data_IF_761398527719
#
_entry.id   IF_761398527719
#
_cell.length_a   1.000
_cell.length_b   1.000
_cell.length_c   1.000
_cell.angle_alpha   90.00
_cell.angle_beta   90.00
_cell.angle_gamma   90.00
#
_symmetry.space_group_name_H-M   'P 1'
#
loop_
_entity.id
_entity.type
_entity.pdbx_description
1 polymer ?
#
# COMPACT_ATOMS: atom_id res chain seq x y z
N UNK A 1 0.23 3.31 -16.41
CA UNK A 1 0.35 4.84 -14.85
C UNK A 1 -0.91 4.62 -14.25
N UNK A 2 -1.08 3.74 -13.06
CA UNK A 2 -0.17 3.44 -12.35
C UNK A 2 -0.79 2.17 -11.57
N UNK A 3 -0.17 0.91 -11.18
CA UNK A 3 -0.87 0.00 -10.93
C UNK A 3 -1.43 -0.18 -9.09
N UNK A 4 -2.38 0.50 -9.14
CA UNK A 4 -3.28 0.77 -7.47
C UNK A 4 -4.86 0.04 -7.63
N UNK A 5 -5.57 -0.72 -8.88
CA UNK A 5 -6.80 -0.96 -8.65
C UNK A 5 -7.03 -1.55 -8.24
N UNK A 6 -6.39 -3.18 -7.80
CA UNK A 6 -6.78 -4.35 -7.67
C UNK A 6 -6.77 -5.27 -5.89
N UNK A 7 -6.01 -4.39 -5.62
CA UNK A 7 -5.81 -4.05 -3.46
C UNK A 7 -6.04 -2.75 -2.88
N UNK A 8 -7.44 -2.98 -2.42
CA UNK A 8 -7.89 -1.68 -1.71
C UNK A 8 -9.08 -2.14 -0.35
N UNK A 9 -7.72 -2.49 0.66
CA UNK A 9 -9.36 -2.35 2.02
C UNK A 9 -8.75 -1.13 1.98
N UNK A 10 -9.88 -0.13 1.83
CA UNK A 10 -9.57 1.16 2.18
C UNK A 10 -10.41 2.08 3.83
N UNK A 11 -9.24 2.16 3.96
CA UNK A 11 -8.88 2.71 5.74
C UNK A 11 -9.90 4.04 5.46
N UNK A 12 -11.26 4.16 6.29
CA UNK A 12 -11.75 5.10 6.99
C UNK A 12 -11.13 5.97 8.37
N UNK A 13 -10.69 6.85 7.97
CA UNK A 13 -9.97 7.97 8.97
C UNK A 13 -10.57 7.68 10.23
N UNK A 14 -12.06 6.56 10.59
CA UNK A 14 -12.47 7.43 12.02
C UNK A 14 -13.44 5.78 12.41
N UNK A 15 -12.50 5.19 13.10
CA UNK A 15 -13.29 3.80 13.66
C UNK A 15 -12.42 2.23 13.25
N UNK A 16 -11.09 2.46 12.78
CA UNK A 16 -10.36 1.06 12.87
C UNK A 16 -10.90 -0.56 12.13
N UNK A 17 -11.70 0.02 11.14
CA UNK A 17 -12.61 -1.00 10.52
C UNK A 17 -11.75 -1.68 9.60
N UNK A 18 -11.53 -2.96 9.09
CA UNK A 18 -11.03 -3.67 8.04
C UNK A 18 -12.23 -3.59 7.24
N UNK A 19 -12.04 -3.49 5.86
CA UNK A 19 -12.79 -4.18 4.76
C UNK A 19 -12.06 -5.55 4.00
N UNK A 20 -12.65 -6.48 3.89
CA UNK A 20 -12.15 -7.72 3.37
C UNK A 20 -13.03 -7.86 1.94
N UNK A 21 -12.62 -7.29 0.76
CA UNK A 21 -13.19 -7.55 -0.09
C UNK A 21 -13.28 -9.29 -0.68
N UNK A 22 -14.52 -9.64 -0.65
CA UNK A 22 -14.93 -11.49 -0.98
C UNK A 22 -13.79 -11.42 -2.24
N UNK A 23 -13.47 -10.93 -3.21
CA UNK A 23 -12.66 -11.33 -4.57
C UNK A 23 -11.01 -11.50 -3.68
N UNK A 24 -10.87 -11.26 -2.70
CA UNK A 24 -9.18 -11.63 -2.73
C UNK A 24 -9.56 -13.35 -1.92
N UNK A 25 -10.53 -13.98 -1.27
CA UNK A 25 -10.98 -15.09 -0.65
C UNK A 25 -10.33 -16.20 -1.76
N UNK A 26 -10.32 -16.15 -2.98
CA UNK A 26 -9.86 -17.09 -4.37
C UNK A 26 -8.53 -17.30 -4.07
N UNK A 27 -7.83 -16.04 -4.10
CA UNK A 27 -6.30 -16.02 -4.30
C UNK A 27 -5.63 -16.51 -2.80
N UNK A 28 -6.31 -15.68 -1.47
CA UNK A 28 -5.66 -16.58 -0.44
C UNK A 28 -5.41 -17.83 -0.13
N UNK A 29 -6.87 -18.43 -0.67
CA UNK A 29 -6.91 -19.70 -0.84
C UNK A 29 -6.49 -20.71 0.80
N UNK A 30 -6.60 -20.03 1.77
CA UNK A 30 -6.30 -20.70 3.37
C UNK A 30 -6.53 -19.30 4.19
N UNK A 31 -6.62 -19.67 5.40
CA UNK A 31 -6.97 -18.66 6.66
C UNK A 31 -5.49 -18.26 6.88
N UNK A 32 -4.17 -18.94 6.17
CA UNK A 32 -3.06 -18.51 6.45
C UNK A 32 -2.65 -17.19 5.51
N UNK A 33 -2.85 -17.70 4.18
CA UNK A 33 -2.71 -16.64 3.08
C UNK A 33 -4.09 -15.39 3.23
N UNK A 34 -4.90 -15.59 4.19
CA UNK A 34 -5.71 -14.51 4.44
C UNK A 34 -5.50 -13.70 5.42
N UNK A 35 -4.83 -14.50 6.77
CA UNK A 35 -4.01 -13.93 7.34
C UNK A 35 -2.86 -12.54 7.62
N UNK A 36 -2.26 -13.01 5.66
CA UNK A 36 -1.21 -12.44 5.93
C UNK A 36 -1.54 -11.58 5.00
N UNK A 37 -3.21 -11.01 4.36
CA UNK A 37 -3.61 -9.94 3.44
C UNK A 37 -3.92 -8.89 5.35
N UNK A 38 -4.29 -9.88 6.34
CA UNK A 38 -4.90 -8.76 6.98
C UNK A 38 -3.79 -8.60 8.40
N UNK A 39 -2.52 -9.23 8.27
CA UNK A 39 -1.49 -8.72 9.13
C UNK A 39 -0.88 -7.68 8.52
N UNK A 40 -0.86 -7.76 6.94
CA UNK A 40 -0.15 -6.25 6.01
C UNK A 40 -1.26 -5.09 6.46
N UNK A 41 -2.14 -5.29 6.38
CA UNK A 41 -3.47 -3.88 6.98
C UNK A 41 -3.11 -3.69 8.16
N UNK A 42 -3.47 -4.91 9.06
CA UNK A 42 -2.98 -4.28 10.49
C UNK A 42 -1.74 -3.78 11.07
N UNK A 43 -0.61 -4.10 10.22
CA UNK A 43 0.70 -3.65 10.29
C UNK A 43 0.89 -1.58 9.97
N UNK A 44 0.20 -1.74 8.62
CA UNK A 44 -0.19 -0.62 8.27
C UNK A 44 -0.64 0.55 9.43
N UNK A 45 -1.89 -0.15 9.92
CA UNK A 45 -2.61 1.20 10.94
C UNK A 45 -1.73 0.86 12.19
N UNK A 46 -1.10 -0.42 12.57
CA UNK A 46 0.25 0.02 13.94
C UNK A 46 1.10 0.73 13.39
N UNK A 47 1.86 0.84 12.86
CA UNK A 47 2.89 2.22 12.42
C UNK A 47 1.88 3.40 12.06
N UNK A 48 0.71 3.60 11.98
CA UNK A 48 0.02 4.87 11.76
C UNK A 48 0.80 5.82 10.30
N UNK A 49 1.20 5.21 9.45
CA UNK A 49 1.85 5.81 8.15
C UNK A 49 0.95 6.57 7.42
N UNK A 50 -0.39 6.93 7.43
CA UNK A 50 -0.92 7.65 7.12
C UNK A 50 -1.24 8.62 7.71
N UNK A 51 -0.73 9.05 9.05
CA UNK A 51 -0.79 10.19 9.97
C UNK A 51 0.25 11.00 9.84
N UNK A 52 1.46 9.79 9.80
CA UNK A 52 2.97 10.17 9.27
C UNK A 52 3.22 11.00 8.16
N UNK A 53 2.75 10.64 7.53
CA UNK A 53 2.25 10.62 5.77
C UNK A 53 1.54 11.80 5.87
N UNK A 54 0.65 12.13 6.40
CA UNK A 54 -0.53 13.72 6.23
C UNK A 54 0.48 14.60 7.28
N UNK A 55 1.10 14.50 8.37
CA UNK A 55 1.76 15.11 9.06
C UNK A 55 3.04 15.71 7.80
N UNK A 56 3.95 14.90 7.66
CA UNK A 56 4.77 15.50 7.02
C UNK A 56 4.52 15.84 5.79
N UNK A 57 3.04 15.66 5.00
CA UNK A 57 2.51 16.95 3.53
C UNK A 57 2.32 17.84 4.50
N UNK A 58 1.75 18.15 5.54
CA UNK A 58 1.30 19.50 6.16
C UNK A 58 2.25 20.32 6.61
N UNK A 59 3.42 19.96 7.06
CA UNK A 59 4.54 20.45 7.47
C UNK A 59 5.39 20.98 6.27
N UNK A 60 5.15 20.31 5.16
CA UNK A 60 5.92 20.92 3.66
C UNK A 60 5.15 21.56 3.08
N UNK A 61 3.91 21.58 3.21
CA UNK A 61 2.97 22.52 2.71
C UNK A 61 3.08 24.02 3.25
N UNK A 62 3.02 24.31 4.71
CA UNK A 62 3.52 24.99 5.93
C UNK A 62 4.27 25.34 5.41
N UNK A 63 5.48 25.07 4.67
CA UNK A 63 7.14 25.34 4.55
C UNK A 63 7.04 26.30 2.90
N UNK A 64 6.63 25.33 2.18
CA UNK A 64 6.22 25.58 0.93
C UNK A 64 5.40 27.43 1.16
N UNK A 65 4.43 27.46 2.16
CA UNK A 65 3.68 28.50 2.20
C UNK A 65 4.91 29.79 2.58
N UNK A 66 5.44 29.20 3.20
CA UNK A 66 6.57 30.41 4.18
C UNK A 66 7.68 31.04 3.02
N UNK A 67 7.92 30.07 2.45
CA UNK A 67 8.66 30.55 1.16
C UNK A 67 8.39 31.63 0.32
N UNK A 68 7.13 31.08 0.13
CA UNK A 68 6.10 32.15 -0.86
C UNK A 68 6.01 33.22 -0.50
N UNK A 69 5.71 33.49 0.90
CA UNK A 69 5.44 34.50 1.79
C UNK A 69 6.81 35.19 1.50
N UNK A 70 8.34 34.09 1.54
CA UNK A 70 9.29 35.52 1.52
C UNK A 70 9.27 35.75 0.08
N UNK A 71 9.33 35.66 -0.66
CA UNK A 71 9.28 35.80 -2.36
C UNK A 71 10.21 35.26 -2.90
N UNK A 72 10.83 33.81 -1.88
CA UNK A 72 11.40 32.73 -2.75
C UNK A 72 10.52 31.63 -3.19
N UNK A 73 9.73 31.84 -4.80
CA UNK A 73 9.03 31.24 -5.49
C UNK A 73 9.71 30.18 -5.96
N UNK A 74 9.17 28.92 -5.25
CA UNK A 74 9.12 27.44 -5.43
C UNK A 74 8.89 27.46 -6.95
N UNK A 75 9.93 27.12 -7.47
CA UNK A 75 9.57 26.38 -9.17
C UNK A 75 9.47 24.86 -9.07
N UNK A 76 8.56 24.47 -10.04
CA UNK A 76 8.93 22.82 -10.41
C UNK A 76 9.62 21.91 -9.86
N UNK A 77 10.86 22.32 -9.51
CA UNK A 77 11.85 21.66 -9.07
C UNK A 77 11.31 21.00 -7.07
N UNK A 78 10.25 21.74 -6.64
CA UNK A 78 10.25 21.74 -5.38
C UNK A 78 8.88 20.49 -5.24
N UNK A 79 8.36 20.21 -6.27
CA UNK A 79 7.22 19.14 -6.54
C UNK A 79 8.25 18.40 -7.16
N UNK A 80 8.92 18.45 -7.61
CA UNK A 80 9.96 17.15 -8.06
C UNK A 80 10.70 16.57 -6.69
N UNK A 81 11.36 17.50 -6.21
CA UNK A 81 11.66 16.89 -4.72
C UNK A 81 10.76 16.35 -3.76
N UNK A 82 9.57 16.80 -3.67
CA UNK A 82 8.56 16.15 -3.25
C UNK A 82 8.54 14.90 -3.57
N UNK A 83 7.88 14.53 -4.91
CA UNK A 83 7.85 13.50 -4.99
C UNK A 83 9.35 12.66 -5.13
N UNK A 84 10.18 12.76 -5.28
CA UNK A 84 11.48 12.09 -4.96
C UNK A 84 11.70 11.86 -3.79
N UNK A 85 11.26 12.96 -2.62
CA UNK A 85 11.21 12.14 -1.10
C UNK A 85 10.44 11.31 -0.74
N UNK A 86 8.99 11.53 -1.72
CA UNK A 86 7.72 10.26 -0.65
C UNK A 86 7.60 8.97 -1.33
N UNK A 87 8.67 8.84 -3.05
CA UNK A 87 8.35 8.16 -3.09
C UNK A 87 9.96 6.81 -2.97
N UNK A 88 10.90 6.81 -2.27
CA UNK A 88 11.77 5.82 -1.59
C UNK A 88 10.99 5.94 -0.34
N UNK A 89 10.34 7.18 0.49
CA UNK A 89 9.42 6.63 1.89
C UNK A 89 8.21 5.82 1.64
N UNK A 90 7.81 5.57 0.95
CA UNK A 90 6.82 4.60 0.72
C UNK A 90 7.31 3.25 0.12
N UNK A 91 8.48 2.88 0.13
CA UNK A 91 9.24 1.79 -0.04
C UNK A 91 9.42 1.44 1.46
N UNK A 92 10.00 1.76 2.12
CA UNK A 92 10.26 1.52 3.58
C UNK A 92 8.89 1.37 4.12
N UNK A 93 7.84 2.34 3.95
CA UNK A 93 6.83 2.25 4.86
C UNK A 93 6.53 0.21 4.45
N UNK A 94 6.13 0.12 3.29
CA UNK A 94 5.29 -1.40 2.87
C UNK A 94 6.85 -2.37 2.99
N UNK A 95 7.93 -2.49 3.37
CA UNK A 95 8.87 -3.27 3.68
C UNK A 95 8.96 -3.21 5.18
N UNK A 96 8.42 -2.45 6.01
CA UNK A 96 8.27 -2.44 7.49
C UNK A 96 6.69 -2.49 7.46
N UNK A 97 6.03 -2.86 6.94
CA UNK A 97 4.91 -3.28 7.57
C UNK A 97 4.77 -4.64 7.12
N UNK A 98 4.89 -4.99 5.70
CA UNK A 98 5.39 -6.67 5.66
C UNK A 98 5.92 -7.39 6.56
N UNK A 99 6.81 -6.52 7.53
CA UNK A 99 7.63 -7.38 8.17
C UNK A 99 6.98 -7.69 9.54
N UNK A 100 6.47 -6.38 10.14
CA UNK A 100 5.70 -6.28 10.74
C UNK A 100 4.42 -7.24 10.91
N UNK A 101 3.50 -7.69 9.73
CA UNK A 101 2.82 -8.47 9.18
C UNK A 101 2.77 -9.67 9.48
N UNK A 102 3.61 -10.65 9.24
CA UNK A 102 4.35 -11.59 9.09
C UNK A 102 4.46 -11.89 10.72
N UNK A 103 5.14 -11.22 11.62
CA UNK A 103 5.46 -11.11 13.06
C UNK A 103 3.86 -11.27 13.51
N UNK A 104 2.84 -10.70 13.03
CA UNK A 104 1.73 -10.38 13.37
C UNK A 104 0.98 -11.75 13.20
N UNK A 105 1.00 -12.25 11.96
CA UNK A 105 0.12 -14.08 11.47
C UNK A 105 1.28 -14.38 12.63
N UNK A 106 2.35 -14.50 12.60
CA UNK A 106 2.85 -15.79 13.55
C UNK A 106 2.72 -15.91 14.83
N UNK A 107 2.38 -14.16 15.50
CA UNK A 107 1.77 -14.79 16.67
C UNK A 107 0.61 -14.96 17.11
N UNK A 108 -0.03 -14.55 15.90
CA UNK A 108 -1.57 -14.86 15.60
C UNK A 108 -2.02 -16.95 15.23
N UNK A 109 -0.86 -17.20 15.32
CA UNK A 109 -0.84 -18.80 15.33
C UNK A 109 -1.07 -19.22 13.82
N UNK A 110 -0.81 -18.23 12.33
CA UNK A 110 -0.87 -18.55 11.04
C UNK A 110 0.59 -18.68 10.72
N UNK A 111 1.22 -19.42 9.71
CA UNK A 111 1.72 -20.04 9.30
C UNK A 111 2.74 -18.92 7.95
N UNK A 112 3.48 -18.28 8.57
CA UNK A 112 4.02 -16.72 7.85
C UNK A 112 4.57 -16.97 6.65
N UNK A 113 4.77 -18.86 6.10
CA UNK A 113 5.41 -18.93 4.89
C UNK A 113 4.86 -19.03 3.91
N UNK A 114 3.62 -18.85 4.32
CA UNK A 114 2.16 -19.05 3.59
C UNK A 114 2.02 -17.39 2.47
N UNK A 115 2.71 -16.12 2.79
CA UNK A 115 2.66 -15.67 2.59
C UNK A 115 3.91 -15.36 0.85
N UNK A 116 4.24 -16.20 0.93
CA UNK A 116 5.30 -16.44 -0.49
C UNK A 116 4.06 -17.16 -1.62
N UNK A 117 3.95 -18.57 -1.32
CA UNK A 117 2.34 -18.93 -2.41
C UNK A 117 1.40 -17.42 -2.31
N UNK A 118 1.05 -17.06 -1.38
CA UNK A 118 0.05 -15.95 -1.95
C UNK A 118 0.62 -14.70 -3.02
N UNK A 119 1.95 -14.29 -2.67
CA UNK A 119 2.61 -13.44 -4.14
C UNK A 119 2.57 -14.32 -5.36
N UNK A 120 3.03 -15.86 -5.28
CA UNK A 120 3.16 -16.19 -6.52
C UNK A 120 1.28 -16.32 -6.61
N UNK A 121 0.51 -16.72 -6.20
CA UNK A 121 -0.53 -16.78 -6.85
C UNK A 121 -1.09 -15.43 -7.34
N UNK A 122 -0.78 -14.01 -6.72
CA UNK A 122 -0.62 -12.96 -7.37
C UNK A 122 0.17 -12.80 -8.79
N UNK A 123 0.99 -13.21 -8.90
CA UNK A 123 1.77 -13.02 -9.76
C UNK A 123 1.00 -13.77 -11.03
N UNK A 124 0.66 -14.62 -10.68
CA UNK A 124 0.11 -15.72 -11.67
C UNK A 124 -1.06 -14.90 -11.97
N UNK A 125 -2.28 -14.42 -11.24
CA UNK A 125 -3.04 -13.71 -11.96
C UNK A 125 -3.01 -11.76 -12.50
N UNK A 126 -1.71 -11.74 -12.37
CA UNK A 126 -1.26 -10.26 -13.08
C UNK A 126 -1.41 -11.07 -14.66
N UNK A 127 -0.46 -12.05 -14.48
CA UNK A 127 0.13 -12.76 -15.97
C UNK A 127 -1.62 -12.96 -16.65
N UNK A 128 -2.64 -13.60 -15.64
CA UNK A 128 -3.32 -13.93 -16.28
C UNK A 128 -4.07 -13.21 -17.04
N UNK A 129 -4.28 -11.33 -16.27
CA UNK A 129 -4.69 -10.34 -16.50
C UNK A 129 -4.45 -9.64 -17.50
N UNK A 130 -2.86 -9.50 -17.55
CA UNK A 130 -2.24 -9.39 -19.14
C UNK A 130 -2.41 -10.19 -20.10
N UNK A 131 -2.81 -11.35 -20.37
CA UNK A 131 -3.17 -11.95 -21.79
C UNK A 131 -4.61 -11.80 -21.85
N UNK A 132 -5.28 -11.01 -21.22
CA UNK A 132 -6.78 -10.95 -21.45
C UNK A 132 -6.86 -9.77 -22.30
N UNK A 133 -6.00 -8.60 -22.04
CA UNK A 133 -6.39 -7.35 -22.45
C UNK A 133 -5.95 -6.82 -24.03
N UNK A 134 -5.69 -7.86 -24.54
CA UNK A 134 -5.41 -8.04 -26.29
C UNK A 134 -5.79 -9.03 -27.21
N UNK A 135 -6.33 -10.04 -26.98
CA UNK A 135 -6.85 -11.01 -27.35
C UNK A 135 -8.17 -11.17 -27.50
N UNK A 136 -9.33 -10.41 -27.28
CA UNK A 136 -10.75 -10.46 -27.65
C UNK A 136 -10.86 -9.52 -29.11
N UNK A 137 -10.92 -10.40 -30.27
CA UNK A 137 -11.10 -9.43 -31.27
C UNK A 137 -12.91 -8.56 -31.13
N UNK A 138 -13.09 -7.53 -31.72
CA UNK A 138 -14.03 -6.38 -31.74
C UNK A 138 -15.29 -7.90 -31.90
N UNK A 139 -15.89 -7.96 -32.03
CA UNK A 139 -17.02 -9.02 -32.33
C UNK A 139 -18.47 -7.22 -32.42
#
# INVERSE_FOLDING_TARGET
MRREGLFSCNHIPEGGRIFVFTGILPVAGNDDGLATVLGHEIAHQVKRHVAEKASCQRAFAALVLLLDVLGLRMSLSVIGLTVLMTLPNSRKVESEADTLGLYLMAQAGYDPRESVRLFERFSELDKKQRGWRWLSPPG
#
